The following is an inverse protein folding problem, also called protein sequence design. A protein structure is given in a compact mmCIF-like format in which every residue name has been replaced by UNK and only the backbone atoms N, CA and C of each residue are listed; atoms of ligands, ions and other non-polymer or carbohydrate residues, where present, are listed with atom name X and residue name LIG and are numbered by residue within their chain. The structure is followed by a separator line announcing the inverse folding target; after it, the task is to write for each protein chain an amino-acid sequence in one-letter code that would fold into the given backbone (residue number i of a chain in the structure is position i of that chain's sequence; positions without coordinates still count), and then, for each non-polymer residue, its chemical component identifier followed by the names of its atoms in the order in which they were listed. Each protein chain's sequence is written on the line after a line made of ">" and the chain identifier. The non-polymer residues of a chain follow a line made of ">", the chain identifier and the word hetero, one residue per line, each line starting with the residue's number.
data_IF_199680613136
#
_entry.id   IF_199680613136
#
_cell.length_a   1.000
_cell.length_b   1.000
_cell.length_c   1.000
_cell.angle_alpha   90.00
_cell.angle_beta   90.00
_cell.angle_gamma   90.00
#
_symmetry.space_group_name_H-M   'P 1'
#
loop_
_entity.id
_entity.type
_entity.pdbx_description
1 polymer ?
#
# COMPACT_ATOMS: atom_id res chain seq x y z
N UNK A 1 -14.01 35.99 -0.49
CA UNK A 1 -12.52 35.01 -0.56
C UNK A 1 -13.60 34.10 -0.16
N UNK A 2 -12.77 33.43 -0.75
CA UNK A 2 -13.18 31.68 -0.81
C UNK A 2 -12.34 31.27 0.47
N UNK A 3 -13.37 30.19 1.35
CA UNK A 3 -13.11 29.73 2.18
C UNK A 3 -11.94 29.06 2.48
N UNK A 4 -11.15 28.39 3.40
CA UNK A 4 -9.77 28.05 3.25
C UNK A 4 -10.17 26.66 2.94
N UNK A 5 -11.23 25.37 3.24
CA UNK A 5 -11.59 24.32 2.99
C UNK A 5 -11.75 24.47 0.95
N UNK A 6 -12.68 25.49 0.29
CA UNK A 6 -12.75 25.60 -0.67
C UNK A 6 -11.75 25.62 -1.44
N UNK A 7 -10.90 26.63 -0.88
CA UNK A 7 -9.34 26.95 -1.68
C UNK A 7 -8.83 25.27 -1.67
N UNK A 8 -8.62 24.64 -0.37
CA UNK A 8 -8.12 23.56 -0.60
C UNK A 8 -8.81 22.46 -1.61
N UNK A 9 -9.72 22.15 -1.64
CA UNK A 9 -10.99 21.74 -2.59
C UNK A 9 -10.34 21.67 -4.06
N UNK A 10 -10.43 23.09 -4.21
CA UNK A 10 -10.16 23.60 -5.88
C UNK A 10 -8.83 23.20 -6.04
N UNK A 11 -7.81 23.37 -5.19
CA UNK A 11 -6.37 23.02 -5.21
C UNK A 11 -6.17 21.48 -5.58
N UNK A 12 -6.73 20.24 -4.81
CA UNK A 12 -6.73 19.29 -4.89
C UNK A 12 -7.39 18.85 -6.34
N UNK A 13 -8.41 19.51 -6.69
CA UNK A 13 -9.10 19.05 -7.92
C UNK A 13 -8.42 19.61 -9.08
N UNK A 14 -7.31 20.76 -9.11
CA UNK A 14 -6.34 20.82 -9.98
C UNK A 14 -5.35 19.76 -9.97
N UNK A 15 -4.99 19.34 -8.94
CA UNK A 15 -4.07 18.06 -8.69
C UNK A 15 -4.66 17.29 -9.70
N UNK A 16 -5.52 16.71 -9.37
CA UNK A 16 -6.13 15.59 -9.56
C UNK A 16 -6.29 15.89 -11.34
N UNK A 17 -6.68 16.64 -11.82
CA UNK A 17 -6.55 16.54 -13.20
C UNK A 17 -4.61 17.20 -13.85
N UNK A 18 -3.58 17.24 -13.02
CA UNK A 18 -2.44 17.04 -13.17
C UNK A 18 -2.16 18.52 -13.16
N UNK A 19 -3.17 19.54 -13.30
CA UNK A 19 -2.64 20.62 -12.97
C UNK A 19 -1.67 21.13 -11.83
N UNK A 20 -0.34 21.20 -11.87
CA UNK A 20 0.45 21.05 -10.77
C UNK A 20 0.77 22.73 -10.72
N UNK A 21 1.02 23.20 -11.07
CA UNK A 21 1.22 24.61 -11.20
C UNK A 21 -0.09 25.59 -10.43
N UNK A 22 -1.22 24.91 -11.10
CA UNK A 22 -2.17 25.89 -10.50
C UNK A 22 -2.86 25.14 -8.80
N UNK A 23 -2.21 24.25 -8.74
CA UNK A 23 -2.78 23.54 -7.03
C UNK A 23 -1.70 24.27 -6.53
N UNK A 24 -0.47 24.14 -6.64
CA UNK A 24 0.67 24.87 -6.23
C UNK A 24 0.54 26.42 -5.51
N UNK A 25 -0.06 27.16 -7.03
CA UNK A 25 -0.52 28.46 -6.37
C UNK A 25 -1.48 28.74 -5.84
N UNK A 26 -2.25 27.74 -5.14
CA UNK A 26 -3.17 27.71 -4.02
C UNK A 26 -2.59 27.49 -2.99
N UNK A 27 -1.82 26.21 -2.74
CA UNK A 27 -1.35 25.36 -1.44
C UNK A 27 -0.45 26.67 -0.86
N UNK A 28 0.37 27.05 -1.71
CA UNK A 28 1.77 28.43 -1.29
C UNK A 28 1.26 28.69 -0.89
N UNK A 29 0.16 30.10 -0.45
CA UNK A 29 -0.06 30.43 0.34
C UNK A 29 -0.66 30.53 1.67
N UNK A 30 -1.29 29.44 1.55
CA UNK A 30 -2.14 28.48 2.79
C UNK A 30 -0.99 27.71 3.88
N UNK A 31 0.23 26.95 2.83
CA UNK A 31 1.13 26.65 3.56
C UNK A 31 1.75 27.53 4.45
N UNK A 32 2.21 28.49 3.84
CA UNK A 32 3.12 30.00 4.22
C UNK A 32 2.14 30.71 5.63
N UNK A 33 0.69 30.77 5.72
CA UNK A 33 -0.52 30.99 6.46
C UNK A 33 -0.45 29.79 7.60
N UNK A 34 0.38 28.21 7.83
CA UNK A 34 0.50 27.42 9.08
C UNK A 34 -0.52 26.60 8.75
N UNK A 35 -1.46 26.41 7.39
CA UNK A 35 -2.26 25.25 6.99
C UNK A 35 -1.96 23.86 6.84
N UNK A 36 -1.61 23.11 8.08
CA UNK A 36 -0.90 21.80 7.80
C UNK A 36 -1.05 20.85 7.06
N UNK A 37 -2.59 20.80 6.35
CA UNK A 37 -2.47 20.18 5.04
C UNK A 37 -2.09 20.54 3.77
N UNK A 38 -1.76 21.97 3.74
CA UNK A 38 -1.10 22.17 2.40
C UNK A 38 0.17 22.65 2.40
N UNK A 39 0.90 22.49 4.03
CA UNK A 39 2.09 21.94 4.12
C UNK A 39 2.59 20.61 3.66
N UNK A 40 1.67 19.62 3.96
CA UNK A 40 2.02 18.28 3.49
C UNK A 40 1.88 18.25 2.01
N UNK A 41 1.06 18.97 1.22
CA UNK A 41 0.92 18.56 -0.36
C UNK A 41 2.07 19.59 -0.57
N UNK A 42 2.50 20.62 -0.23
CA UNK A 42 3.62 21.48 -0.88
C UNK A 42 5.14 20.42 -0.22
N UNK A 43 4.92 19.75 0.53
CA UNK A 43 6.35 19.07 0.96
C UNK A 43 5.98 18.12 0.03
N UNK A 44 5.11 17.03 -0.28
CA UNK A 44 5.18 16.02 -1.34
C UNK A 44 5.19 16.35 -2.34
N UNK A 45 4.90 17.86 -3.00
CA UNK A 45 5.45 18.33 -4.32
C UNK A 45 6.82 18.50 -4.82
N UNK A 46 7.79 18.92 -3.46
CA UNK A 46 8.66 18.77 -3.65
C UNK A 46 9.58 17.59 -3.49
N UNK A 47 9.21 16.73 -2.40
CA UNK A 47 9.69 15.22 -2.73
C UNK A 47 9.56 14.47 -3.96
N UNK A 48 8.15 14.87 -4.77
CA UNK A 48 7.81 14.14 -6.04
C UNK A 48 8.21 14.73 -7.43
N UNK A 49 8.50 15.97 -7.21
CA UNK A 49 8.73 16.70 -8.68
C UNK A 49 7.55 17.49 -9.05
N UNK A 50 5.91 17.06 -8.79
CA UNK A 50 4.78 17.87 -8.91
C UNK A 50 4.68 19.22 -9.31
N UNK A 51 5.35 19.69 -10.08
CA UNK A 51 4.71 21.03 -10.23
C UNK A 51 5.91 22.03 -10.33
N UNK A 52 7.09 21.55 -9.47
CA UNK A 52 8.63 21.97 -9.14
C UNK A 52 9.61 21.43 -9.21
N UNK A 53 10.84 21.48 -9.64
CA UNK A 53 12.12 20.59 -8.94
C UNK A 53 11.45 20.04 -8.22
N UNK A 54 12.16 18.80 -8.00
CA UNK A 54 12.29 18.06 -6.98
C UNK A 54 13.53 18.15 -5.98
N UNK A 55 13.15 18.59 -5.03
CA UNK A 55 14.26 18.70 -3.74
C UNK A 55 13.61 18.15 -2.39
N UNK A 56 14.45 16.91 -2.08
CA UNK A 56 14.14 16.71 -0.66
C UNK A 56 14.51 17.41 0.70
N UNK A 57 15.30 18.51 0.58
CA UNK A 57 15.61 18.71 1.68
C UNK A 57 14.04 19.88 2.00
N UNK A 58 14.12 20.50 0.91
CA UNK A 58 12.81 21.24 0.94
C UNK A 58 11.40 20.47 1.67
N UNK A 59 11.15 19.16 1.32
CA UNK A 59 10.71 18.55 1.37
C UNK A 59 10.17 18.00 2.66
N UNK A 60 11.68 18.09 3.56
CA UNK A 60 11.62 17.83 4.98
C UNK A 60 10.92 18.94 5.57
N UNK A 61 11.50 19.92 5.17
CA UNK A 61 11.41 21.43 5.66
C UNK A 61 9.71 21.70 5.78
N UNK A 62 9.06 21.53 4.53
CA UNK A 62 7.67 21.50 4.82
C UNK A 62 6.98 20.58 5.23
N UNK A 63 7.29 19.19 5.23
CA UNK A 63 6.38 18.15 6.02
C UNK A 63 6.99 18.16 7.31
N UNK A 64 7.99 18.24 8.28
CA UNK A 64 8.39 18.70 8.98
C UNK A 64 7.57 20.14 10.18
N UNK A 65 7.33 21.15 9.53
CA UNK A 65 5.90 21.92 9.73
C UNK A 65 4.43 21.22 10.20
N UNK A 66 4.24 20.29 9.10
CA UNK A 66 3.10 19.76 9.17
C UNK A 66 2.84 18.64 9.85
N UNK A 67 3.77 17.78 10.49
CA UNK A 67 3.64 17.12 11.31
C UNK A 67 4.26 17.36 12.46
N UNK A 68 4.53 18.45 12.89
CA UNK A 68 4.38 19.15 14.22
C UNK A 68 3.39 20.03 14.45
N UNK A 69 2.58 20.24 13.47
CA UNK A 69 1.35 20.73 13.32
C UNK A 69 0.31 19.24 13.37
N UNK A 70 0.28 18.61 13.53
CA UNK A 70 -0.49 17.05 13.78
C UNK A 70 -1.19 16.54 12.59
N UNK A 71 -0.38 16.50 11.29
CA UNK A 71 -0.94 16.44 9.85
C UNK A 71 -0.67 14.90 9.72
N UNK A 72 -1.56 14.00 9.91
CA UNK A 72 -1.37 12.81 9.97
C UNK A 72 -0.61 12.08 8.50
N UNK A 73 -0.71 12.81 7.26
CA UNK A 73 -0.19 12.27 5.93
C UNK A 73 1.15 13.08 6.43
N UNK A 74 1.47 14.31 6.51
CA UNK A 74 2.55 14.85 6.63
C UNK A 74 3.86 13.85 7.57
N UNK A 75 3.52 13.40 8.81
CA UNK A 75 3.90 12.67 9.62
C UNK A 75 4.63 11.25 8.93
N UNK A 76 3.19 10.98 8.21
CA UNK A 76 3.85 9.58 7.48
C UNK A 76 4.77 9.86 6.20
N UNK A 77 4.57 11.15 5.62
CA UNK A 77 5.43 11.44 4.05
C UNK A 77 6.49 11.75 4.91
N UNK A 78 7.06 12.47 6.23
CA UNK A 78 8.23 12.59 6.22
C UNK A 78 8.92 11.12 7.46
N UNK A 79 8.27 10.71 7.83
CA UNK A 79 8.48 9.21 7.68
C UNK A 79 9.00 8.14 6.60
N UNK A 80 8.62 8.26 5.88
CA UNK A 80 9.35 7.66 4.98
C UNK A 80 10.66 8.11 3.88
N UNK A 81 10.68 9.84 4.37
CA UNK A 81 12.12 10.32 3.96
C UNK A 81 13.62 9.85 4.76
N UNK A 82 12.73 9.63 5.97
CA UNK A 82 13.63 9.43 7.78
C UNK A 82 14.11 7.51 7.10
N UNK A 83 12.91 7.47 6.49
CA UNK A 83 13.43 5.81 6.33
C UNK A 83 14.15 5.29 5.00
N UNK A 84 14.18 6.23 3.77
CA UNK A 84 14.97 6.22 3.34
C UNK A 84 16.41 6.99 3.05
N UNK A 85 16.77 7.92 3.88
CA UNK A 85 17.27 9.18 4.24
C UNK A 85 17.05 9.96 2.86
N UNK A 86 16.65 10.50 2.62
CA UNK A 86 15.72 11.76 1.26
C UNK A 86 15.88 13.10 1.93
N UNK A 87 17.15 13.75 1.97
CA UNK A 87 17.33 15.30 2.29
C UNK A 87 17.26 15.26 3.68
N UNK A 88 17.49 14.25 4.27
CA UNK A 88 17.80 13.82 6.06
C UNK A 88 18.80 12.61 5.96
N UNK A 89 19.34 12.60 6.80
CA UNK A 89 19.99 11.20 7.53
C UNK A 89 19.23 10.27 7.66
N UNK A 90 19.34 8.81 6.81
CA UNK A 90 18.28 7.89 7.27
C UNK A 90 18.56 7.69 9.35
N UNK A 91 16.99 7.52 9.23
CA UNK A 91 16.94 6.94 10.78
C UNK A 91 15.53 6.41 10.78
N UNK A 92 15.95 5.15 11.18
CA UNK A 92 14.38 4.05 10.96
C UNK A 92 13.79 4.46 12.31
N UNK A 93 14.49 4.55 13.60
CA UNK A 93 13.69 4.67 14.83
C UNK A 93 12.78 6.10 14.65
N UNK A 94 13.58 6.97 14.25
CA UNK A 94 12.65 7.92 13.84
C UNK A 94 11.37 8.16 12.87
N UNK A 95 11.31 7.22 11.66
CA UNK A 95 10.78 7.04 10.80
C UNK A 95 9.72 5.98 11.55
N UNK A 96 10.29 4.77 12.31
CA UNK A 96 9.04 4.31 13.01
C UNK A 96 8.23 5.14 14.09
N UNK A 97 8.36 6.29 15.03
CA UNK A 97 8.12 7.08 15.79
C UNK A 97 7.34 7.90 15.08
N UNK A 98 7.54 8.38 13.74
CA UNK A 98 6.49 9.15 13.04
C UNK A 98 5.55 8.29 12.22
N UNK A 99 5.69 6.91 11.74
CA UNK A 99 4.72 5.81 11.51
C UNK A 99 3.56 5.23 12.30
N UNK A 100 4.43 5.74 13.59
CA UNK A 100 3.40 5.03 14.66
C UNK A 100 2.10 5.81 14.96
N UNK A 101 2.77 7.37 15.18
CA UNK A 101 1.79 8.71 15.63
C UNK A 101 0.82 9.17 14.29
N UNK A 102 1.42 8.50 13.45
CA UNK A 102 0.19 8.77 11.74
C UNK A 102 -0.58 7.58 11.74
N UNK A 103 -0.18 6.22 12.11
CA UNK A 103 -1.06 5.41 12.09
C UNK A 103 -2.29 5.22 13.76
N UNK A 104 -1.64 5.89 14.67
CA UNK A 104 -2.60 5.87 15.89
C UNK A 104 -3.50 7.16 14.98
N UNK A 105 -3.52 8.17 14.65
CA UNK A 105 -4.16 9.57 14.07
C UNK A 105 -5.29 8.71 12.85
N UNK A 106 -4.89 7.53 12.63
CA UNK A 106 -5.59 6.86 11.78
C UNK A 106 -5.34 6.79 10.13
N UNK A 107 -4.44 7.50 9.59
CA UNK A 107 -3.71 7.01 8.38
C UNK A 107 -3.37 5.46 8.11
N UNK A 108 -4.16 5.10 7.25
CA UNK A 108 -4.05 3.62 6.75
C UNK A 108 -2.46 3.74 6.25
N UNK A 109 -2.21 4.06 5.27
CA UNK A 109 -0.78 4.17 4.87
C UNK A 109 0.40 3.66 6.36
N UNK A 110 0.39 4.56 7.06
CA UNK A 110 1.14 4.52 7.69
C UNK A 110 0.80 3.12 8.86
N UNK A 111 -0.96 3.06 8.77
CA UNK A 111 -1.02 1.37 9.68
C UNK A 111 -0.16 0.40 8.53
N UNK A 112 -0.26 0.24 7.50
CA UNK A 112 0.12 -0.91 7.00
C UNK A 112 1.59 -0.91 6.60
N UNK A 113 2.45 0.52 6.80
CA UNK A 113 3.93 0.57 7.21
C UNK A 113 4.22 0.23 8.64
N UNK A 114 3.65 0.07 9.69
CA UNK A 114 4.11 -0.25 11.20
C UNK A 114 3.37 -1.82 11.42
N UNK A 115 2.35 -2.22 10.30
CA UNK A 115 2.27 -4.23 10.32
C UNK A 115 3.65 -4.20 9.88
N UNK A 116 3.59 -3.76 8.44
CA UNK A 116 4.92 -4.71 8.04
C UNK A 116 6.27 -4.24 8.92
N UNK A 117 6.45 -3.72 9.47
CA UNK A 117 7.99 -3.13 10.32
C UNK A 117 7.98 -4.25 11.77
N UNK A 118 6.43 -4.15 12.26
CA UNK A 118 6.28 -4.84 13.44
C UNK A 118 6.66 -6.63 12.53
N UNK A 119 5.89 -6.53 11.36
CA UNK A 119 6.02 -8.54 10.94
C UNK A 119 8.31 -8.98 10.45
N UNK A 120 8.54 -7.91 10.26
CA UNK A 120 9.67 -8.35 9.23
C UNK A 120 10.90 -8.19 10.77
N UNK A 121 10.40 -7.19 11.62
CA UNK A 121 11.89 -6.96 12.88
C UNK A 121 12.94 -6.61 12.27
N UNK A 122 12.96 -5.88 11.18
CA UNK A 122 14.58 -5.44 11.31
C UNK A 122 14.43 -4.18 11.71
N UNK A 123 13.50 -3.00 11.90
CA UNK A 123 13.60 -1.70 12.30
C UNK A 123 13.23 -1.86 13.75
N UNK A 124 11.93 -2.59 14.03
CA UNK A 124 11.65 -2.93 15.73
C UNK A 124 11.13 -4.25 15.54
N UNK A 125 11.50 -4.57 17.01
CA UNK A 125 11.35 -5.92 17.40
C UNK A 125 10.00 -6.56 17.22
N UNK A 126 9.89 -7.97 16.59
CA UNK A 126 8.75 -8.72 16.11
C UNK A 126 7.79 -8.47 17.12
N UNK A 127 6.61 -8.30 17.10
CA UNK A 127 5.25 -8.24 17.64
C UNK A 127 4.28 -8.66 16.80
N UNK A 128 3.78 -9.97 16.41
CA UNK A 128 2.72 -10.62 15.11
C UNK A 128 1.21 -10.10 16.04
N UNK A 129 0.99 -9.57 16.95
CA UNK A 129 -0.21 -9.66 17.70
C UNK A 129 -0.58 -8.16 17.11
N UNK A 130 0.21 -7.13 17.33
CA UNK A 130 0.41 -6.04 17.03
C UNK A 130 0.50 -5.62 15.31
N UNK A 131 1.01 -6.42 14.49
CA UNK A 131 1.25 -6.31 13.18
C UNK A 131 -0.22 -6.84 12.76
N UNK A 132 -0.63 -7.81 13.50
CA UNK A 132 -2.18 -8.17 12.66
C UNK A 132 -3.58 -6.99 13.20
N UNK A 133 -3.20 -6.19 14.16
CA UNK A 133 -3.96 -5.66 14.74
C UNK A 133 -4.03 -4.19 13.80
N UNK A 134 -2.82 -3.64 13.29
CA UNK A 134 -2.63 -2.68 11.98
C UNK A 134 -3.31 -3.35 10.93
N UNK A 135 -2.65 -4.30 10.50
CA UNK A 135 -2.89 -4.62 9.25
C UNK A 135 -4.82 -4.75 9.01
N UNK A 136 -5.09 -5.63 10.34
CA UNK A 136 -7.08 -5.17 10.14
C UNK A 136 -7.20 -4.05 10.01
N UNK A 137 -6.66 -2.67 10.41
CA UNK A 137 -7.20 -1.72 10.96
C UNK A 137 -6.66 -0.83 9.34
N UNK A 138 -5.65 -1.29 8.76
CA UNK A 138 -5.48 -0.99 7.22
C UNK A 138 -6.21 -1.49 6.05
N UNK A 139 -6.81 -2.79 6.02
CA UNK A 139 -7.68 -3.78 5.38
C UNK A 139 -8.68 -3.13 5.41
N UNK A 140 -9.62 -2.53 6.75
CA UNK A 140 -10.79 -1.76 6.75
C UNK A 140 -10.95 -0.62 5.95
N UNK A 141 -9.43 -0.09 5.93
CA UNK A 141 -9.51 1.03 4.90
C UNK A 141 -9.23 0.70 3.54
N UNK A 142 -9.46 -0.89 3.17
CA UNK A 142 -9.13 -0.94 1.87
C UNK A 142 -7.82 -0.67 1.31
N UNK A 143 -6.37 -1.36 2.32
CA UNK A 143 -5.45 -0.94 1.66
C UNK A 143 -4.92 -2.55 1.76
N UNK A 144 -4.66 -3.21 0.12
CA UNK A 144 -4.76 -4.28 -0.18
C UNK A 144 -3.21 -5.12 -0.09
N UNK A 145 -2.41 -4.53 0.64
CA UNK A 145 -1.11 -5.12 0.95
C UNK A 145 -1.29 -5.71 2.33
N UNK A 146 -1.94 -4.99 2.68
CA UNK A 146 -2.64 -5.49 4.48
C UNK A 146 -3.45 -6.49 4.35
N UNK A 147 -4.27 -6.69 3.70
CA UNK A 147 -5.09 -7.76 3.02
C UNK A 147 -4.09 -8.94 2.97
N UNK A 148 -3.67 -8.86 1.74
CA UNK A 148 -2.11 -10.25 1.95
C UNK A 148 -2.03 -10.60 2.84
N UNK A 149 -1.04 -9.38 3.69
CA UNK A 149 -0.48 -9.83 5.07
C UNK A 149 -1.02 -10.40 5.80
N UNK A 150 -2.53 -10.20 6.15
CA UNK A 150 -3.18 -10.95 7.31
C UNK A 150 -3.61 -12.41 6.33
N UNK A 151 -3.36 -12.76 5.31
CA UNK A 151 -3.60 -14.05 4.73
C UNK A 151 -2.16 -14.69 5.24
N UNK A 152 -0.87 -14.24 4.90
CA UNK A 152 0.09 -14.81 5.53
C UNK A 152 0.45 -14.92 6.96
N UNK A 153 -0.31 -14.14 7.56
CA UNK A 153 -0.26 -14.26 9.19
C UNK A 153 -0.92 -15.39 9.47
N UNK A 154 -2.04 -15.71 8.90
CA UNK A 154 -2.91 -17.20 8.86
C UNK A 154 -2.44 -18.35 8.55
N UNK A 155 -1.73 -18.08 7.46
CA UNK A 155 -0.92 -19.01 7.03
C UNK A 155 0.57 -19.49 7.59
N UNK A 156 0.99 -18.35 8.34
CA UNK A 156 2.11 -19.01 9.09
C UNK A 156 1.68 -19.01 10.34
N UNK A 157 1.10 -19.16 10.66
CA UNK A 157 1.07 -19.04 12.60
C UNK A 157 1.41 -18.21 13.10
N UNK A 158 1.30 -16.65 12.37
CA UNK A 158 2.43 -15.69 13.01
C UNK A 158 1.71 -14.87 14.00
N UNK A 159 1.36 -14.95 15.48
CA UNK A 159 0.73 -14.81 15.92
C UNK A 159 -0.81 -15.09 16.09
N UNK A 160 -1.06 -16.27 15.54
CA UNK A 160 -2.58 -16.50 15.25
C UNK A 160 -2.58 -18.23 15.05
N UNK A 161 -3.88 -18.80 15.13
CA UNK A 161 -4.14 -20.29 14.68
C UNK A 161 -3.37 -20.29 13.05
N UNK A 162 -3.15 -21.22 13.04
CA UNK A 162 -3.30 -21.44 11.31
C UNK A 162 -4.34 -21.48 10.67
N UNK A 163 -4.82 -20.95 9.52
CA UNK A 163 -5.99 -21.25 9.00
C UNK A 163 -6.47 -20.74 7.71
N UNK A 164 -6.08 -22.11 7.27
CA UNK A 164 -5.95 -21.90 5.28
C UNK A 164 -6.93 -21.51 5.06
N UNK A 165 -8.28 -21.61 4.87
CA UNK A 165 -9.29 -20.65 4.58
C UNK A 165 -9.53 -19.41 5.04
N UNK A 166 -9.64 -18.89 6.09
CA UNK A 166 -8.83 -17.51 6.08
C UNK A 166 -7.84 -16.93 5.27
N UNK A 167 -6.68 -17.76 5.41
CA UNK A 167 -5.61 -16.86 4.62
C UNK A 167 -6.43 -16.91 3.13
N UNK A 168 -6.72 -17.65 2.47
CA UNK A 168 -7.73 -17.86 1.10
C UNK A 168 -8.44 -16.74 1.23
N UNK A 169 -9.52 -16.69 2.31
CA UNK A 169 -10.18 -15.63 2.07
C UNK A 169 -9.52 -13.41 1.92
N UNK A 170 -8.55 -13.55 2.46
CA UNK A 170 -7.34 -12.69 2.89
C UNK A 170 -6.87 -12.02 1.51
N UNK A 171 -6.28 -13.08 1.18
CA UNK A 171 -5.19 -13.35 -0.42
C UNK A 171 -6.30 -12.68 -1.56
N UNK A 172 -8.14 -13.45 -1.56
CA UNK A 172 -8.66 -13.00 -2.71
C UNK A 172 -9.45 -11.71 -2.69
N UNK A 173 -9.23 -11.16 -0.95
CA UNK A 173 -9.72 -9.61 -1.41
C UNK A 173 -8.05 -8.64 -1.45
N UNK A 174 -7.24 -9.39 -0.71
CA UNK A 174 -6.22 -8.25 -1.42
C UNK A 174 -5.92 -8.54 -3.11
N UNK A 175 -6.02 -9.95 -3.58
CA UNK A 175 -5.53 -9.85 -5.28
C UNK A 175 -6.75 -9.28 -5.99
N UNK A 176 -7.77 -9.29 -5.55
CA UNK A 176 -8.89 -8.37 -6.23
C UNK A 176 -9.10 -7.00 -6.19
N UNK A 177 -8.02 -6.54 -5.53
CA UNK A 177 -7.85 -5.01 -5.38
C UNK A 177 -6.32 -4.03 -5.86
N UNK A 178 -5.95 -5.38 -6.11
CA UNK A 178 -4.81 -5.06 -7.35
C UNK A 178 -3.70 -5.88 -6.83
N UNK A 179 -3.26 -6.04 -5.51
CA UNK A 179 -2.02 -6.61 -5.02
C UNK A 179 -1.88 -7.62 -5.30
N UNK A 180 -0.71 -7.91 -6.32
CA UNK A 180 0.37 -8.81 -7.01
C UNK A 180 0.89 -9.73 -6.26
N UNK A 181 1.19 -9.59 -5.05
CA UNK A 181 1.75 -10.48 -4.28
C UNK A 181 0.80 -11.92 -3.09
N UNK A 182 -1.00 -10.84 -3.63
CA UNK A 182 -2.06 -11.32 -3.20
C UNK A 182 -2.17 -12.00 -4.09
N UNK A 183 -2.37 -11.78 -5.37
CA UNK A 183 -2.74 -12.81 -6.54
C UNK A 183 -1.68 -13.43 -6.59
N UNK A 184 -0.39 -13.64 -6.81
CA UNK A 184 0.04 -14.76 -6.42
C UNK A 184 -0.10 -16.06 -5.12
N UNK A 185 -0.28 -15.34 -4.33
CA UNK A 185 -0.62 -16.05 -3.19
C UNK A 185 -2.19 -17.25 -3.27
N UNK A 186 -3.37 -16.48 -3.50
CA UNK A 186 -4.41 -16.83 -4.34
C UNK A 186 -4.32 -17.88 -5.38
N UNK A 187 -3.14 -17.83 -6.03
CA UNK A 187 -2.36 -18.66 -7.02
C UNK A 187 -2.18 -19.85 -6.68
N UNK A 188 -1.41 -19.72 -5.79
CA UNK A 188 -0.64 -20.48 -5.25
C UNK A 188 -2.00 -21.56 -4.41
N UNK A 189 -2.50 -21.22 -3.51
CA UNK A 189 -3.50 -21.58 -3.12
C UNK A 189 -4.09 -22.39 -3.82
N UNK A 190 -5.06 -22.16 -4.98
CA UNK A 190 -5.76 -22.79 -6.08
C UNK A 190 -5.02 -23.69 -6.98
N UNK A 191 -3.95 -23.74 -7.05
CA UNK A 191 -3.13 -24.75 -7.60
C UNK A 191 -2.63 -26.17 -6.44
N UNK A 192 -2.60 -25.87 -5.54
CA UNK A 192 -2.20 -26.64 -4.05
C UNK A 192 -3.82 -27.40 -3.44
N UNK A 193 -4.71 -26.64 -3.58
CA UNK A 193 -6.18 -26.94 -3.37
C UNK A 193 -5.64 -26.56 -1.45
N UNK A 194 -5.17 -25.65 -1.54
CA UNK A 194 -4.79 -25.15 0.11
C UNK A 194 -5.99 -24.33 0.57
N UNK A 195 -6.37 -24.54 1.38
CA UNK A 195 -7.74 -23.24 1.90
C UNK A 195 -9.11 -23.68 1.08
N UNK A 196 -9.38 -23.88 -0.53
CA UNK A 196 -9.69 -23.80 -1.65
C UNK A 196 -10.07 -25.13 -1.96
N UNK A 197 -11.02 -24.89 -2.91
CA UNK A 197 -10.86 -26.11 -3.79
C UNK A 197 -9.72 -26.58 -5.32
N UNK A 198 -8.95 -27.28 -5.39
CA UNK A 198 -7.82 -27.22 -6.27
C UNK A 198 -8.56 -26.70 -7.75
N UNK A 199 -7.66 -26.00 -8.00
CA UNK A 199 -8.31 -25.65 -9.17
C UNK A 199 -7.16 -25.01 -10.44
N UNK A 200 -6.49 -25.94 -11.32
CA UNK A 200 -5.44 -24.94 -12.00
C UNK A 200 -5.34 -23.70 -13.26
N UNK A 201 -6.88 -24.19 -13.61
CA UNK A 201 -7.19 -22.54 -14.02
C UNK A 201 -7.00 -21.69 -13.69
N UNK A 202 -8.18 -21.51 -12.79
CA UNK A 202 -8.14 -20.43 -11.74
C UNK A 202 -6.49 -20.40 -11.17
N UNK A 203 -6.10 -20.70 -10.79
CA UNK A 203 -4.49 -20.61 -10.68
C UNK A 203 -3.64 -19.86 -11.90
N UNK A 204 -4.03 -20.09 -12.75
CA UNK A 204 -2.90 -19.63 -13.58
C UNK A 204 -3.57 -18.04 -14.58
N UNK A 205 -4.70 -18.27 -13.96
CA UNK A 205 -5.43 -16.60 -13.94
C UNK A 205 -4.57 -15.72 -13.10
N UNK A 206 -4.79 -15.94 -11.94
CA UNK A 206 -4.17 -15.51 -10.90
C UNK A 206 -3.18 -15.13 -10.62
N UNK A 207 -2.25 -16.36 -11.21
CA UNK A 207 -0.64 -15.93 -11.45
C UNK A 207 0.02 -15.44 -12.19
N UNK A 208 -1.25 -15.49 -13.59
CA UNK A 208 -0.69 -14.30 -15.25
C UNK A 208 -0.93 -12.76 -14.27
N UNK A 209 -1.93 -12.61 -13.91
CA UNK A 209 -1.89 -11.12 -13.56
C UNK A 209 -0.82 -10.77 -12.11
N UNK A 210 -0.43 -11.88 -11.16
CA UNK A 210 0.63 -11.47 -10.35
C UNK A 210 1.98 -11.04 -11.60
N UNK A 211 1.98 -11.89 -12.04
CA UNK A 211 3.06 -11.95 -13.11
C UNK A 211 3.13 -10.26 -13.31
N UNK A 212 2.13 -10.29 -14.20
CA UNK A 212 1.77 -8.43 -15.07
C UNK A 212 2.27 -7.54 -13.92
N UNK A 213 1.78 -8.06 -12.70
CA UNK A 213 1.80 -6.84 -11.37
C UNK A 213 3.50 -6.97 -10.71
N UNK A 214 4.27 -7.76 -11.77
CA UNK A 214 5.84 -8.24 -11.32
C UNK A 214 5.80 -8.41 -9.61
N UNK A 215 4.98 -9.75 -9.59
CA UNK A 215 5.01 -10.23 -8.10
C UNK A 215 6.31 -11.66 -8.56
N UNK A 216 7.32 -11.29 -7.78
CA UNK A 216 8.15 -12.47 -8.12
C UNK A 216 8.19 -13.58 -7.06
N UNK A 217 7.17 -13.83 -6.55
CA UNK A 217 6.24 -14.84 -6.14
C UNK A 217 5.69 -15.66 -7.13
N UNK A 218 4.85 -15.09 -8.17
CA UNK A 218 4.30 -15.96 -8.96
C UNK A 218 5.04 -16.98 -10.18
N UNK A 219 6.41 -16.63 -10.18
CA UNK A 219 7.14 -17.71 -11.08
C UNK A 219 7.32 -18.90 -10.39
N UNK A 220 7.22 -19.23 -9.06
CA UNK A 220 7.34 -20.37 -8.42
C UNK A 220 6.59 -21.51 -9.04
N UNK A 221 4.89 -21.08 -9.27
CA UNK A 221 3.62 -22.50 -9.74
C UNK A 221 3.55 -21.53 -10.91
N UNK A 222 4.00 -21.27 -11.78
CA UNK A 222 3.57 -20.59 -13.62
C UNK A 222 4.14 -21.93 -14.15
N UNK A 223 5.29 -22.40 -13.92
CA UNK A 223 5.86 -23.56 -14.94
C UNK A 223 4.93 -24.73 -14.40
N UNK A 224 4.98 -25.14 -13.31
CA UNK A 224 4.55 -26.24 -12.42
C UNK A 224 2.53 -26.60 -12.93
N UNK A 225 1.66 -25.19 -13.19
CA UNK A 225 0.74 -24.58 -12.88
C UNK A 225 0.61 -24.93 -15.09
N UNK A 226 1.22 -24.43 -15.59
CA UNK A 226 1.01 -24.85 -17.10
C UNK A 226 0.96 -26.38 -17.51
N UNK A 227 1.99 -26.80 -16.83
CA UNK A 227 2.27 -28.31 -17.27
C UNK A 227 1.02 -29.47 -16.85
N UNK A 228 -0.03 -28.81 -15.84
CA UNK A 228 -0.82 -30.06 -15.34
C UNK A 228 -1.98 -29.48 -16.21
N UNK A 229 -2.14 -28.43 -17.17
CA UNK A 229 -2.92 -28.09 -18.12
C UNK A 229 -2.95 -28.30 -19.72
N UNK A 230 -3.91 -28.49 -20.09
CA UNK A 230 -3.72 -28.44 -22.27
C UNK A 230 -3.62 -27.28 -22.86
N UNK A 231 -3.54 -27.17 -23.90
CA UNK A 231 -3.48 -26.24 -24.33
C UNK A 231 -4.72 -25.29 -24.43
N UNK A 232 -5.88 -25.40 -24.75
CA UNK A 232 -7.03 -25.17 -24.72
C UNK A 232 -7.49 -24.00 -23.28
N UNK A 233 -7.29 -24.57 -22.38
CA UNK A 233 -7.09 -24.46 -20.41
C UNK A 233 -6.03 -23.37 -20.51
N UNK A 234 -5.09 -23.18 -20.97
CA UNK A 234 -3.77 -22.21 -21.50
C UNK A 234 -4.91 -20.98 -21.94
N UNK A 235 -5.21 -21.24 -23.12
CA UNK A 235 -5.35 -19.68 -23.68
C UNK A 235 -6.40 -19.51 -23.06
N UNK A 236 -7.60 -20.14 -22.41
CA UNK A 236 -8.24 -19.52 -22.01
C UNK A 236 -8.18 -18.81 -20.41
N UNK A 237 -7.27 -19.11 -19.81
CA UNK A 237 -6.54 -18.61 -18.46
C UNK A 237 -6.20 -17.53 -18.96
N UNK A 238 -5.17 -17.54 -20.06
CA UNK A 238 -4.57 -16.02 -20.77
C UNK A 238 -6.18 -14.78 -20.92
N UNK A 239 -6.86 -15.49 -21.73
CA UNK A 239 -8.19 -14.76 -21.96
C UNK A 239 -8.38 -13.87 -20.78
N UNK A 240 -8.59 -14.72 -20.13
CA UNK A 240 -9.13 -14.62 -18.61
C UNK A 240 -8.43 -13.58 -17.58
N UNK A 241 -7.05 -13.61 -17.73
CA UNK A 241 -6.25 -12.90 -17.16
C UNK A 241 -6.09 -11.50 -17.84
N UNK A 242 -6.42 -11.14 -18.91
CA UNK A 242 -6.44 -10.13 -19.63
C UNK A 242 -7.12 -9.04 -19.36
N UNK A 243 -8.52 -9.49 -18.72
CA UNK A 243 -9.36 -9.07 -18.60
C UNK A 243 -9.87 -7.94 -16.99
N UNK A 244 -10.26 -7.02 -16.78
CA UNK A 244 -10.25 -6.12 -15.94
C UNK A 244 -10.21 -7.27 -14.82
N UNK A 245 -9.75 -6.41 -13.68
CA UNK A 245 -10.33 -7.08 -12.33
C UNK A 245 -11.87 -7.48 -11.98
N UNK A 246 -12.24 -8.57 -11.30
CA UNK A 246 -13.58 -8.50 -10.68
C UNK A 246 -13.86 -7.75 -9.88
N UNK A 247 -15.09 -7.13 -9.74
CA UNK A 247 -15.45 -6.37 -8.86
C UNK A 247 -15.20 -6.54 -7.21
N UNK A 248 -14.31 -6.03 -6.74
CA UNK A 248 -14.02 -6.47 -4.88
C UNK A 248 -15.10 -6.84 -4.15
N UNK A 249 -14.68 -7.39 -3.48
CA UNK A 249 -15.79 -8.55 -2.25
C UNK A 249 -15.50 -7.85 -1.32
N UNK A 250 -16.40 -7.61 -0.41
CA UNK A 250 -16.73 -6.59 0.50
C UNK A 250 -15.75 -6.91 1.68
#
# INVERSE_FOLDING_TARGET
>A
ARSVPDQMAAASEAFARGDYPAALQIWGPLAHAGIARAQTNIGASFAEGWGVEQNFELAVRWLSLAADAGDPEGRRNLAALYFRGDGVKQDFNRAATLYRSAAEAGDAVAQDMLSWMLLEGEVMVHDYAEARQWAESAAGQNIASSMTRLGMLYHNALGVERDPVLSVHWWRRGAERGDADGQAMLGAAYYLGAGVARDPGQALVWLLRAQAGNSKLASRFLTATRAVLNAAEIAEAERRASRPLPEPSP
#
